data_IF_611501259330
#
_entry.id   IF_611501259330
#
_cell.length_a   1.000
_cell.length_b   1.000
_cell.length_c   1.000
_cell.angle_alpha   90.00
_cell.angle_beta   90.00
_cell.angle_gamma   90.00
#
_symmetry.space_group_name_H-M   'P 1'
#
loop_
_entity.id
_entity.type
_entity.pdbx_description
1 polymer ?
#
# COMPACT_ATOMS: atom_id res chain seq x y z
N UNK A 1 17.17 12.28 16.96
CA UNK A 1 16.29 11.77 16.70
C UNK A 1 17.04 10.40 15.94
N UNK A 2 17.50 9.51 16.65
CA UNK A 2 18.48 8.88 15.99
C UNK A 2 17.61 7.73 15.55
N UNK A 3 17.48 7.68 13.99
CA UNK A 3 16.30 7.06 12.76
C UNK A 3 17.48 5.77 12.28
N UNK A 4 18.23 5.42 12.76
CA UNK A 4 19.14 4.20 12.35
C UNK A 4 19.95 3.81 13.59
N UNK A 5 20.01 2.48 13.29
CA UNK A 5 21.32 1.55 14.76
C UNK A 5 22.24 1.36 13.66
N UNK A 6 23.24 1.20 14.66
CA UNK A 6 24.33 0.68 14.02
C UNK A 6 24.68 -0.84 12.89
N UNK A 7 25.34 -0.85 11.73
CA UNK A 7 25.05 -2.11 10.86
C UNK A 7 26.01 -3.50 11.94
N UNK A 8 24.47 -3.99 12.24
CA UNK A 8 24.47 -5.33 12.65
C UNK A 8 23.68 -6.03 11.96
N UNK A 9 23.42 -7.47 11.91
CA UNK A 9 22.62 -8.94 10.90
C UNK A 9 21.39 -7.97 11.03
N UNK A 10 20.71 -7.59 12.13
CA UNK A 10 19.62 -6.77 12.17
C UNK A 10 19.48 -5.30 11.59
N UNK A 11 20.35 -4.51 11.23
CA UNK A 11 20.11 -3.43 11.08
C UNK A 11 19.87 -3.88 9.13
N UNK A 12 20.74 -4.53 8.33
CA UNK A 12 20.86 -5.15 7.20
C UNK A 12 19.46 -6.04 7.01
N UNK A 13 18.85 -6.67 7.80
CA UNK A 13 17.50 -6.99 7.80
C UNK A 13 16.43 -6.44 8.54
N UNK A 14 16.63 -4.95 8.41
CA UNK A 14 15.26 -4.30 8.57
C UNK A 14 15.48 -3.28 7.42
N UNK A 15 16.65 -2.85 6.76
CA UNK A 15 16.75 -2.23 5.35
C UNK A 15 16.24 -3.22 4.04
N UNK A 16 16.66 -4.38 4.15
CA UNK A 16 16.42 -5.33 3.41
C UNK A 16 14.81 -5.56 3.71
N UNK A 17 13.90 -5.63 4.35
CA UNK A 17 12.36 -6.07 4.99
C UNK A 17 11.90 -4.76 4.57
N UNK A 18 12.61 -3.67 4.33
CA UNK A 18 11.93 -1.99 4.08
C UNK A 18 12.12 -2.37 2.45
N UNK A 19 12.90 -2.23 2.38
CA UNK A 19 13.10 -2.17 0.51
C UNK A 19 11.82 -3.46 -0.25
N UNK A 20 11.89 -4.52 0.62
CA UNK A 20 11.11 -5.81 0.17
C UNK A 20 9.47 -5.37 0.32
N UNK A 21 9.42 -4.47 1.33
CA UNK A 21 7.85 -3.65 1.33
C UNK A 21 7.68 -2.81 -0.20
N UNK A 22 8.44 -1.92 -0.04
CA UNK A 22 8.87 -1.16 -1.39
C UNK A 22 8.50 -1.66 -2.54
N UNK A 23 9.50 -2.94 -2.53
CA UNK A 23 9.54 -3.64 -4.43
C UNK A 23 8.42 -4.14 -4.37
N UNK A 24 7.84 -5.00 -3.29
CA UNK A 24 6.76 -5.44 -3.19
C UNK A 24 5.53 -4.98 -3.54
N UNK A 25 4.95 -3.65 -3.31
CA UNK A 25 4.13 -2.59 -2.91
C UNK A 25 4.17 -2.15 -4.83
N UNK A 26 5.35 -2.03 -5.13
CA UNK A 26 5.50 -1.16 -6.15
C UNK A 26 5.32 -2.54 -7.23
N UNK A 27 5.78 -3.74 -7.61
CA UNK A 27 5.47 -4.93 -8.33
C UNK A 27 4.18 -4.98 -8.47
N UNK A 28 3.17 -4.56 -7.32
CA UNK A 28 1.84 -4.84 -7.59
C UNK A 28 1.16 -3.74 -7.66
N UNK A 29 1.31 -2.57 -7.53
CA UNK A 29 1.15 -1.34 -8.32
C UNK A 29 1.15 -1.68 -9.62
N UNK A 30 2.20 -1.91 -9.95
CA UNK A 30 2.51 -2.19 -11.85
C UNK A 30 1.17 -3.72 -12.04
N UNK A 31 1.02 -4.61 -11.65
CA UNK A 31 0.08 -5.56 -11.72
C UNK A 31 -1.55 -4.75 -12.03
N UNK A 32 -1.69 -3.77 -10.67
CA UNK A 32 -2.54 -3.51 -11.21
C UNK A 32 -2.81 -2.65 -11.97
N UNK A 33 -2.36 -1.90 -12.21
CA UNK A 33 -2.07 -1.21 -13.62
C UNK A 33 -2.24 -1.97 -14.79
N UNK A 34 -1.73 -3.22 -14.60
CA UNK A 34 -1.96 -3.82 -16.08
C UNK A 34 -3.30 -4.61 -16.17
N UNK A 35 -3.56 -4.82 -15.01
CA UNK A 35 -5.44 -5.16 -14.78
C UNK A 35 -6.39 -4.21 -15.35
N UNK A 36 -5.75 -3.12 -14.57
CA UNK A 36 -7.15 -1.68 -15.00
C UNK A 36 -6.73 -1.53 -16.33
N UNK A 37 -5.63 -1.68 -17.07
CA UNK A 37 -5.65 -1.35 -18.54
C UNK A 37 -6.15 -1.94 -19.46
N UNK A 38 -5.92 -3.56 -19.19
CA UNK A 38 -6.50 -4.78 -19.49
C UNK A 38 -8.11 -4.88 -19.66
N UNK A 39 -8.62 -4.65 -18.29
CA UNK A 39 -10.09 -4.48 -18.66
C UNK A 39 -10.59 -3.37 -18.95
N UNK A 40 -9.91 -1.87 -19.12
CA UNK A 40 -10.64 -1.08 -19.71
C UNK A 40 -10.61 -1.36 -21.90
N UNK A 41 -9.31 -2.40 -21.66
CA UNK A 41 -9.06 -2.18 -22.93
C UNK A 41 -10.96 -2.91 -23.51
N UNK A 42 -11.68 -4.01 -22.71
CA UNK A 42 -13.23 -4.46 -23.38
C UNK A 42 -13.76 -3.69 -23.54
N UNK A 43 -13.69 -2.25 -23.18
CA UNK A 43 -14.82 -0.98 -23.62
C UNK A 43 -14.69 -0.83 -24.94
N UNK A 44 -13.27 -0.89 -25.70
CA UNK A 44 -13.37 -0.65 -27.03
C UNK A 44 -14.34 -0.70 -28.37
N UNK A 45 -14.56 -2.14 -27.77
CA UNK A 45 -15.81 -2.41 -29.04
C UNK A 45 -17.00 -1.40 -28.77
N UNK A 46 -17.49 -1.27 -27.43
CA UNK A 46 -18.86 -0.71 -27.26
C UNK A 46 -18.40 0.99 -27.53
N UNK A 47 -17.27 1.21 -27.31
CA UNK A 47 -16.84 2.79 -27.84
C UNK A 47 -16.41 3.19 -29.21
N UNK A 48 -16.21 1.97 -30.32
CA UNK A 48 -16.35 1.81 -31.69
C UNK A 48 -17.81 1.84 -32.15
N UNK A 49 -18.38 1.10 -31.42
CA UNK A 49 -20.20 1.02 -31.87
C UNK A 49 -20.74 2.69 -31.63
N UNK A 50 -20.48 3.16 -30.01
CA UNK A 50 -21.05 4.42 -29.89
C UNK A 50 -20.54 5.31 -30.95
N UNK A 51 -19.33 5.75 -31.54
CA UNK A 51 -19.01 6.46 -32.50
C UNK A 51 -19.48 6.35 -33.42
N UNK A 52 -19.59 5.27 -34.33
CA UNK A 52 -20.36 4.53 -35.95
C UNK A 52 -22.04 5.03 -35.89
N UNK A 53 -22.66 4.91 -34.10
CA UNK A 53 -23.74 5.40 -34.08
C UNK A 53 -24.35 6.76 -34.36
N UNK A 54 -23.22 7.48 -33.56
CA UNK A 54 -22.81 9.27 -33.69
C UNK A 54 -23.15 9.50 -35.13
N UNK A 55 -21.72 8.55 -35.65
CA UNK A 55 -21.53 9.51 -37.29
C UNK A 55 -23.27 8.98 -37.99
N UNK A 56 -23.64 7.79 -38.06
CA UNK A 56 -24.72 7.62 -38.30
C UNK A 56 -25.79 9.01 -37.97
N UNK A 57 -26.28 8.74 -36.62
CA UNK A 57 -27.03 9.59 -36.26
C UNK A 57 -27.00 11.48 -37.12
N UNK A 58 -26.01 11.53 -37.55
CA UNK A 58 -25.41 12.93 -38.04
C UNK A 58 -26.05 12.72 -39.42
N UNK A 59 -25.31 12.20 -40.40
CA UNK A 59 -25.89 11.35 -41.56
C UNK A 59 -27.20 11.55 -42.11
N UNK A 60 -28.05 11.16 -40.71
CA UNK A 60 -29.65 10.92 -40.80
C UNK A 60 -30.14 12.71 -40.56
N UNK A 61 -29.63 12.97 -39.72
CA UNK A 61 -29.98 14.37 -39.21
C UNK A 61 -29.93 15.54 -40.37
N UNK A 62 -28.64 15.31 -41.69
CA UNK A 62 -28.44 15.87 -42.64
C UNK A 62 -29.26 15.79 -43.39
N UNK A 63 -30.13 14.84 -43.44
CA UNK A 63 -30.61 13.91 -44.81
C UNK A 63 -31.90 14.43 -44.45
N UNK A 64 -32.48 14.02 -43.05
CA UNK A 64 -33.93 14.53 -42.42
C UNK A 64 -33.89 16.23 -42.53
N UNK A 65 -32.62 16.81 -43.15
CA UNK A 65 -32.81 18.28 -43.18
C UNK A 65 -32.56 19.12 -44.30
N UNK A 66 -32.38 18.11 -45.82
CA UNK A 66 -32.33 18.11 -47.00
C UNK A 66 -33.69 17.71 -47.39
N UNK A 67 -34.65 16.77 -46.77
CA UNK A 67 -35.51 16.18 -47.77
C UNK A 67 -36.85 17.23 -47.19
N UNK A 68 -36.52 17.95 -45.59
CA UNK A 68 -37.76 18.81 -44.79
C UNK A 68 -37.92 19.71 -45.83
N UNK A 69 -36.74 20.33 -46.51
CA UNK A 69 -37.21 21.41 -47.53
C UNK A 69 -38.17 21.12 -48.50
N UNK A 70 -38.46 20.11 -48.79
CA UNK A 70 -39.11 20.22 -50.19
C UNK A 70 -41.40 20.31 -50.00
N UNK A 71 -41.15 21.44 -50.71
CA UNK A 71 -43.12 22.13 -49.90
C UNK A 71 -43.75 20.78 -50.27
N UNK A 72 -44.46 20.90 -49.63
CA UNK A 72 -46.13 19.53 -50.00
C UNK A 72 -45.89 18.24 -49.41
N UNK A 73 -44.40 17.72 -48.91
CA UNK A 73 -44.21 16.30 -48.90
C UNK A 73 -43.40 15.84 -47.67
N UNK A 74 -42.98 16.82 -47.06
CA UNK A 74 -41.39 16.76 -46.23
C UNK A 74 -41.62 16.40 -45.13
N UNK A 75 -42.71 16.36 -44.04
CA UNK A 75 -43.72 16.18 -43.00
C UNK A 75 -43.66 14.76 -42.76
N UNK A 76 -43.86 14.08 -43.77
CA UNK A 76 -44.23 12.60 -43.60
C UNK A 76 -43.24 11.66 -43.70
N UNK A 77 -42.21 12.74 -44.89
CA UNK A 77 -41.22 12.01 -44.73
C UNK A 77 -39.48 11.80 -43.78
N UNK A 78 -39.88 13.07 -43.00
CA UNK A 78 -39.27 13.41 -41.53
C UNK A 78 -39.03 12.41 -40.65
N UNK A 79 -40.49 12.21 -40.52
CA UNK A 79 -41.15 11.00 -38.98
C UNK A 79 -39.97 10.03 -39.19
N UNK A 80 -40.47 9.38 -39.81
CA UNK A 80 -39.15 8.25 -39.92
C UNK A 80 -37.63 8.14 -39.92
N UNK A 81 -36.95 9.86 -39.92
CA UNK A 81 -35.78 9.91 -39.90
C UNK A 81 -35.65 10.33 -38.73
N UNK A 82 -36.63 11.24 -37.58
CA UNK A 82 -36.40 11.48 -36.29
C UNK A 82 -36.48 10.30 -35.57
N UNK A 83 -37.31 9.39 -35.73
CA UNK A 83 -37.58 7.88 -35.07
C UNK A 83 -36.09 7.22 -34.93
N UNK A 84 -35.63 6.68 -36.29
CA UNK A 84 -34.15 6.31 -36.08
C UNK A 84 -33.20 7.29 -35.81
N UNK A 85 -33.00 8.43 -35.30
CA UNK A 85 -32.24 9.19 -34.60
C UNK A 85 -32.76 9.23 -33.70
N UNK A 86 -33.17 9.14 -33.10
CA UNK A 86 -34.20 8.54 -31.41
C UNK A 86 -33.60 7.55 -30.98
N UNK A 87 -33.19 6.57 -31.97
CA UNK A 87 -33.25 4.69 -31.42
C UNK A 87 -31.76 4.95 -31.75
N UNK A 88 -31.11 5.77 -32.54
CA UNK A 88 -29.35 5.68 -32.40
C UNK A 88 -29.01 6.36 -31.12
N UNK A 89 -29.56 7.90 -31.15
CA UNK A 89 -29.58 8.20 -29.13
C UNK A 89 -29.31 7.53 -27.90
N UNK A 90 -30.61 6.31 -28.18
CA UNK A 90 -30.80 5.65 -27.15
C UNK A 90 -29.36 4.82 -27.31
N UNK A 91 -29.31 4.00 -28.16
CA UNK A 91 -27.90 3.18 -28.49
C UNK A 91 -26.68 3.86 -27.80
N UNK A 92 -26.28 5.06 -28.30
CA UNK A 92 -25.32 5.70 -27.45
C UNK A 92 -24.90 5.80 -26.50
N UNK A 93 -26.35 6.10 -25.76
CA UNK A 93 -26.54 6.01 -24.53
C UNK A 93 -26.35 4.87 -23.52
N UNK A 94 -26.58 4.22 -24.08
CA UNK A 94 -26.28 2.43 -23.63
C UNK A 94 -25.15 1.96 -23.22
N UNK A 95 -24.39 2.44 -25.08
CA UNK A 95 -22.95 2.07 -25.09
C UNK A 95 -21.85 3.24 -24.19
N UNK A 96 -22.14 4.08 -23.68
CA UNK A 96 -21.57 5.63 -23.24
C UNK A 96 -21.98 4.98 -21.61
N UNK A 97 -22.87 4.43 -21.31
CA UNK A 97 -23.16 3.36 -19.59
C UNK A 97 -22.38 2.29 -19.47
N UNK A 98 -22.19 0.92 -20.14
CA UNK A 98 -21.04 0.56 -20.03
C UNK A 98 -20.37 0.62 -20.31
N UNK A 99 -19.40 1.41 -21.35
CA UNK A 99 -18.01 2.13 -21.28
C UNK A 99 -17.38 2.27 -19.77
N UNK A 100 -18.55 3.40 -18.96
CA UNK A 100 -18.42 3.85 -18.37
C UNK A 100 -18.63 2.59 -16.75
N UNK A 101 -19.20 2.10 -16.97
CA UNK A 101 -19.64 0.43 -16.02
C UNK A 101 -17.95 0.00 -16.12
N UNK A 102 -17.52 -0.64 -17.52
CA UNK A 102 -16.20 -1.26 -17.53
C UNK A 102 -14.81 -0.34 -16.73
N UNK A 103 -14.91 0.89 -17.23
CA UNK A 103 -14.14 1.53 -16.67
C UNK A 103 -13.87 1.53 -15.17
N UNK A 104 -15.39 1.94 -14.45
CA UNK A 104 -15.14 1.60 -13.05
C UNK A 104 -15.05 0.80 -12.57
N UNK A 105 -15.44 -0.45 -13.33
CA UNK A 105 -15.07 -2.33 -12.59
C UNK A 105 -13.35 -2.47 -13.13
N UNK A 106 -12.88 -1.81 -13.93
CA UNK A 106 -11.48 -1.89 -14.18
C UNK A 106 -10.46 -1.17 -13.05
N UNK A 107 -11.03 0.23 -12.53
CA UNK A 107 -10.51 0.69 -11.70
C UNK A 107 -10.31 0.35 -10.45
N UNK A 108 -11.81 -0.43 -10.05
CA UNK A 108 -12.07 -1.11 -8.66
C UNK A 108 -11.25 -2.34 -8.60
N UNK A 109 -11.21 -3.48 -9.79
CA UNK A 109 -10.18 -4.33 -9.68
C UNK A 109 -8.55 -4.23 -9.52
N UNK A 110 -8.40 -3.39 -10.65
CA UNK A 110 -6.81 -2.73 -10.00
C UNK A 110 -6.73 -2.41 -9.10
N UNK A 111 -7.35 -1.71 -8.46
CA UNK A 111 -7.40 -1.17 -6.99
C UNK A 111 -7.05 -2.18 -6.15
N UNK A 112 -7.99 -3.12 -5.96
CA UNK A 112 -7.92 -4.41 -5.16
C UNK A 112 -7.11 -5.42 -5.41
N UNK A 113 -6.29 -5.33 -6.85
CA UNK A 113 -5.25 -6.42 -7.01
C UNK A 113 -4.31 -5.84 -6.24
N UNK A 114 -4.14 -4.07 -6.50
CA UNK A 114 -3.23 -3.31 -5.70
C UNK A 114 -3.32 -3.53 -4.28
N UNK A 115 -4.08 -3.31 -3.78
CA UNK A 115 -4.06 -3.27 -2.05
C UNK A 115 -4.31 -4.27 -1.31
N UNK A 116 -5.02 -5.67 -2.01
CA UNK A 116 -4.99 -6.72 -1.21
C UNK A 116 -3.47 -6.91 -0.89
N UNK A 117 -2.91 -7.28 -1.54
CA UNK A 117 -1.30 -8.26 -1.55
C UNK A 117 -0.23 -7.38 -0.18
N UNK A 118 -0.69 -5.95 -0.82
CA UNK A 118 0.14 -4.06 -0.20
C UNK A 118 -0.28 -4.57 1.13
N UNK A 119 -1.37 -4.72 1.66
CA UNK A 119 -2.34 -4.42 3.27
C UNK A 119 -1.61 -5.20 3.72
N UNK A 120 -1.81 -6.57 3.15
CA UNK A 120 -1.02 -8.28 3.72
C UNK A 120 0.45 -7.82 4.32
N UNK A 121 1.20 -7.62 3.09
CA UNK A 121 2.75 -7.17 3.53
C UNK A 121 2.66 -6.24 4.85
N UNK A 122 2.34 -5.24 4.37
CA UNK A 122 1.97 -4.15 5.65
C UNK A 122 2.03 -4.33 6.56
N UNK A 123 0.60 -5.35 7.07
CA UNK A 123 0.40 -6.04 8.23
C UNK A 123 0.83 -7.28 9.06
N UNK A 124 1.57 -8.02 7.82
CA UNK A 124 2.58 -8.96 8.09
C UNK A 124 3.92 -7.98 8.99
N UNK A 125 4.37 -6.95 8.34
CA UNK A 125 5.10 -6.19 8.65
C UNK A 125 5.40 -5.13 9.75
N UNK A 126 3.90 -4.50 10.04
CA UNK A 126 4.07 -3.26 11.10
C UNK A 126 4.10 -3.98 12.74
N UNK A 127 3.75 -4.99 12.96
CA UNK A 127 4.01 -5.30 14.13
C UNK A 127 5.17 -5.49 14.67
N UNK A 128 5.96 -6.46 13.29
CA UNK A 128 7.49 -5.89 13.74
C UNK A 128 8.07 -4.93 14.18
N UNK A 129 7.76 -4.35 13.52
CA UNK A 129 8.34 -2.38 13.39
C UNK A 129 7.93 -1.55 14.50
N UNK A 130 6.63 -1.60 14.87
CA UNK A 130 5.76 -1.30 16.43
C UNK A 130 6.44 -1.68 17.58
N UNK A 131 6.54 -3.12 17.71
CA UNK A 131 7.27 -3.76 18.62
C UNK A 131 8.78 -3.20 18.81
N UNK A 132 9.45 -3.14 17.74
CA UNK A 132 11.14 -2.77 17.86
C UNK A 132 10.94 -1.32 18.14
N UNK A 133 10.23 -0.51 17.79
CA UNK A 133 9.86 0.95 18.13
C UNK A 133 10.28 1.22 19.85
N UNK A 134 8.58 0.45 20.28
CA UNK A 134 8.32 0.56 21.89
C UNK A 134 9.19 0.12 22.72
N UNK A 135 9.71 -1.19 22.61
CA UNK A 135 10.77 -1.44 23.11
C UNK A 135 12.19 -0.53 23.13
N UNK A 136 12.40 -0.30 22.11
CA UNK A 136 13.56 0.65 22.33
C UNK A 136 12.98 2.33 23.17
N UNK A 137 11.71 2.83 22.86
CA UNK A 137 11.64 3.79 23.66
C UNK A 137 11.18 3.55 25.10
N UNK A 138 10.94 2.19 25.86
CA UNK A 138 11.02 2.20 27.04
C UNK A 138 12.61 1.79 27.72
N UNK A 139 13.22 1.30 27.02
CA UNK A 139 14.77 1.17 27.28
C UNK A 139 15.26 2.64 27.31
N UNK A 140 14.95 3.05 26.60
CA UNK A 140 15.52 4.68 26.83
C UNK A 140 15.11 5.50 27.66
N UNK A 141 13.95 5.28 27.89
CA UNK A 141 13.13 5.98 29.09
C UNK A 141 13.83 5.81 30.80
N UNK A 142 14.15 3.96 30.64
CA UNK A 142 14.63 3.64 31.97
C UNK A 142 16.22 3.28 31.79
N UNK A 143 17.02 4.17 30.76
CA UNK A 143 18.64 4.63 31.13
C UNK A 143 18.46 5.87 31.14
N UNK A 144 17.08 6.74 31.15
CA UNK A 144 17.67 8.22 31.66
C UNK A 144 16.86 8.02 33.48
N UNK A 145 16.51 7.42 33.70
CA UNK A 145 15.74 6.93 35.32
C UNK A 145 17.15 6.11 35.84
N UNK A 146 18.16 7.59 37.32
CA UNK A 146 18.39 7.60 37.89
C UNK A 146 18.75 5.84 38.51
N UNK A 147 17.36 5.43 39.04
CA UNK A 147 17.11 3.77 39.43
C UNK A 147 17.23 2.84 38.35
N UNK A 148 17.03 3.10 36.88
CA UNK A 148 16.66 2.41 36.02
C UNK A 148 18.25 1.56 35.50
N UNK A 149 19.12 1.88 36.20
CA UNK A 149 20.53 0.70 35.38
C UNK A 149 20.60 0.16 36.28
N UNK A 150 19.85 -0.30 37.32
CA UNK A 150 19.77 -1.56 38.13
C UNK A 150 18.46 -2.31 37.64
N UNK A 151 17.48 -1.92 37.50
CA UNK A 151 16.50 -2.70 36.37
C UNK A 151 17.09 -2.84 35.02
N UNK A 152 17.93 -2.64 34.29
CA UNK A 152 18.63 -2.72 33.16
C UNK A 152 19.52 -3.57 33.20
N UNK A 153 20.31 -4.11 34.82
CA UNK A 153 21.18 -5.09 34.93
C UNK A 153 20.18 -5.86 34.71
N UNK A 154 19.14 -6.07 35.98
CA UNK A 154 18.45 -7.11 35.96
C UNK A 154 17.68 -7.97 34.89
N UNK A 155 17.33 -6.89 34.06
CA UNK A 155 17.02 -7.29 32.71
C UNK A 155 17.79 -8.15 32.05
N UNK A 156 18.67 -7.66 31.88
CA UNK A 156 19.92 -8.48 31.30
C UNK A 156 20.45 -9.92 32.12
N UNK A 157 20.50 -10.29 33.36
CA UNK A 157 20.37 -11.21 33.97
C UNK A 157 19.33 -12.30 33.91
N UNK A 158 18.11 -11.37 33.80
CA UNK A 158 16.47 -12.46 33.01
C UNK A 158 16.51 -13.12 31.52
N UNK A 159 17.26 -12.26 30.88
CA UNK A 159 16.92 -12.47 29.46
C UNK A 159 18.32 -12.82 28.34
N UNK A 160 19.23 -12.62 29.58
CA UNK A 160 20.73 -12.72 29.37
C UNK A 160 20.74 -14.40 28.59
N UNK A 161 21.42 -14.44 27.16
CA UNK A 161 22.45 -15.63 26.69
C UNK A 161 23.12 -16.04 27.79
N UNK A 162 23.61 -17.19 28.48
CA UNK A 162 24.93 -17.35 29.56
C UNK A 162 26.25 -17.08 28.56
N UNK A 163 26.20 -17.09 27.32
CA UNK A 163 27.71 -16.95 26.89
C UNK A 163 27.96 -15.15 27.01
N UNK A 164 27.07 -14.41 27.11
CA UNK A 164 27.05 -12.95 27.31
C UNK A 164 27.40 -12.44 28.25
N UNK A 165 26.46 -13.36 29.65
CA UNK A 165 26.83 -13.11 31.25
C UNK A 165 28.21 -13.32 31.17
N UNK A 166 28.64 -14.81 30.69
CA UNK A 166 29.94 -14.96 31.55
C UNK A 166 31.02 -13.93 30.80
N UNK A 167 30.77 -13.55 29.89
CA UNK A 167 31.94 -12.35 29.09
C UNK A 167 31.82 -11.26 30.14
N UNK A 168 31.23 -10.64 30.87
CA UNK A 168 30.99 -9.77 32.04
C UNK A 168 31.52 -10.21 33.35
N UNK A 169 30.78 -11.48 33.90
CA UNK A 169 32.05 -11.79 34.76
C UNK A 169 31.70 -13.37 35.43
N UNK A 170 32.62 -13.77 36.13
CA UNK A 170 32.39 -15.34 36.15
C UNK A 170 31.48 -15.64 37.23
N UNK A 171 30.67 -15.25 38.25
CA UNK A 171 29.57 -14.96 38.32
C UNK A 171 28.77 -13.68 38.58
N UNK A 172 28.39 -13.31 37.53
CA UNK A 172 26.66 -11.98 37.50
C UNK A 172 26.11 -12.05 38.79
N UNK A 173 25.16 -13.36 39.02
CA UNK A 173 23.95 -13.01 40.14
C UNK A 173 24.87 -12.55 41.60
N UNK A 174 26.32 -13.49 41.71
CA UNK A 174 26.63 -12.77 42.91
C UNK A 174 27.12 -11.40 42.79
N UNK A 175 27.97 -11.19 41.47
CA UNK A 175 27.95 -9.79 41.49
C UNK A 175 27.15 -8.51 41.44
N UNK A 176 25.95 -8.89 41.11
CA UNK A 176 24.90 -7.81 41.22
C UNK A 176 24.37 -7.82 42.23
N UNK A 177 24.30 -9.32 43.16
CA UNK A 177 23.93 -9.14 44.66
C UNK A 177 24.93 -8.11 45.64
N UNK A 178 26.23 -8.32 45.02
CA UNK A 178 26.77 -7.40 46.27
C UNK A 178 27.00 -6.24 45.89
N UNK A 179 26.19 -5.92 44.61
CA UNK A 179 25.95 -4.22 44.26
C UNK A 179 27.18 -3.94 43.77
N UNK A 180 28.27 -4.28 43.04
CA UNK A 180 29.30 -3.96 41.90
C UNK A 180 29.01 -3.22 40.69
N UNK A 181 29.20 -1.49 41.35
CA UNK A 181 28.08 -0.80 40.43
C UNK A 181 29.60 -0.87 38.81
N UNK A 182 30.77 -1.73 38.72
CA UNK A 182 30.91 -1.83 37.05
C UNK A 182 30.24 -3.17 36.79
N UNK A 183 29.87 -4.23 37.59
CA UNK A 183 29.02 -5.46 36.97
C UNK A 183 27.65 -4.96 36.40
N UNK A 184 26.89 -4.06 37.22
CA UNK A 184 25.97 -3.37 36.99
C UNK A 184 25.72 -2.62 35.95
N UNK A 185 26.73 -1.81 36.04
CA UNK A 185 26.83 -0.73 34.71
C UNK A 185 27.36 -1.70 33.60
N UNK A 186 27.90 -2.93 33.45
CA UNK A 186 27.88 -3.79 32.24
C UNK A 186 27.08 -4.21 31.73
N UNK A 187 26.34 -5.42 32.62
CA UNK A 187 24.58 -5.95 32.92
C UNK A 187 23.58 -4.67 31.87
N UNK A 188 24.06 -3.60 32.78
CA UNK A 188 23.06 -2.29 31.86
C UNK A 188 23.29 -2.36 30.47
N UNK A 189 24.99 -2.17 30.48
CA UNK A 189 25.21 -1.80 28.92
C UNK A 189 24.85 -3.15 27.99
N UNK A 190 25.02 -4.08 28.41
CA UNK A 190 24.34 -5.30 27.58
C UNK A 190 22.67 -5.72 27.28
N UNK A 191 22.18 -5.18 27.90
CA UNK A 191 20.62 -4.89 27.62
C UNK A 191 20.38 -3.90 26.82
N UNK A 192 21.02 -2.72 26.82
CA UNK A 192 20.80 -1.41 25.58
C UNK A 192 22.04 -2.39 24.62
N UNK A 193 22.70 -2.91 24.46
CA UNK A 193 23.23 -3.13 23.22
C UNK A 193 22.00 -4.29 22.67
N UNK A 194 21.84 -5.19 23.24
CA UNK A 194 20.42 -6.35 22.50
C UNK A 194 19.67 -5.37 22.26
N UNK A 195 19.21 -4.08 22.45
CA UNK A 195 18.04 -2.95 21.98
C UNK A 195 18.66 -2.43 21.06
N UNK A 196 19.74 -2.47 20.63
CA UNK A 196 20.31 -1.38 19.22
C UNK A 196 20.56 -0.05 20.22
N UNK A 197 20.52 -0.17 21.25
CA UNK A 197 20.81 1.41 22.02
C UNK A 197 22.47 1.80 22.65
N UNK A 198 22.88 2.64 22.72
CA UNK A 198 24.00 3.44 23.31
C UNK A 198 23.82 3.93 24.93
N UNK A 199 24.98 3.26 26.09
CA UNK A 199 24.62 4.45 27.06
C UNK A 199 26.09 5.73 26.37
#
# INVERSE_FOLDING_TARGET
MTLYARPSWRLVGQVASDAFVIAWSVAWWFVGRLTDTTIRALANPARATAQTASDLQRQLADAAQQVGGIVAIGDGLRQPFDAMSSTLGRLIASASEQVAGVENTATLVGLVVFAMPTLLAVALWLPGRVRFATRTHQLKALAADPNGVDLLALRALAHGSPADLALIASDPVSAWRRGDAEAIGRLAALELRRAGLRR
#
